data_IF_786681116308
#
_entry.id   IF_786681116308
#
_cell.length_a   1.000
_cell.length_b   1.000
_cell.length_c   1.000
_cell.angle_alpha   90.00
_cell.angle_beta   90.00
_cell.angle_gamma   90.00
#
_symmetry.space_group_name_H-M   'P 1'
#
loop_
_entity.id
_entity.type
_entity.pdbx_description
1 polymer ?
#
# COMPACT_ATOMS: atom_id res chain seq x y z
N UNK A 1 35.50 -32.57 16.95
CA UNK A 1 36.77 -31.85 17.10
C UNK A 1 36.82 -30.25 16.38
N UNK A 2 36.47 -30.29 15.36
CA UNK A 2 36.11 -28.90 14.59
C UNK A 2 35.36 -27.46 15.04
N UNK A 3 34.75 -28.34 15.38
CA UNK A 3 33.40 -26.97 15.66
C UNK A 3 33.33 -26.28 16.96
N UNK A 4 34.49 -26.86 17.84
CA UNK A 4 35.02 -26.05 19.29
C UNK A 4 35.69 -25.31 19.22
N UNK A 5 36.86 -25.48 18.05
CA UNK A 5 38.20 -24.33 17.42
C UNK A 5 37.48 -23.25 16.74
N UNK A 6 36.30 -23.39 15.63
CA UNK A 6 35.80 -22.49 15.15
C UNK A 6 34.80 -21.49 16.31
N UNK A 7 34.03 -21.91 17.33
CA UNK A 7 33.45 -21.19 18.02
C UNK A 7 34.09 -20.56 19.20
N UNK A 8 35.45 -21.06 19.52
CA UNK A 8 36.74 -20.35 20.26
C UNK A 8 36.73 -18.97 19.50
N UNK A 9 37.46 -19.30 18.13
CA UNK A 9 37.79 -18.13 17.41
C UNK A 9 36.70 -16.72 17.51
N UNK A 10 35.48 -16.94 17.62
CA UNK A 10 34.75 -15.86 17.79
C UNK A 10 34.76 -15.03 18.90
N UNK A 11 35.75 -15.48 19.90
CA UNK A 11 35.46 -15.04 21.27
C UNK A 11 37.07 -14.08 21.49
N UNK A 12 37.61 -14.17 20.01
CA UNK A 12 39.21 -13.63 19.85
C UNK A 12 38.93 -12.33 19.88
N UNK A 13 39.64 -11.45 19.72
CA UNK A 13 39.75 -9.53 19.47
C UNK A 13 39.79 -9.79 17.61
N UNK A 14 40.46 -10.60 16.93
CA UNK A 14 40.43 -11.13 15.48
C UNK A 14 38.88 -11.09 14.99
N UNK A 15 38.56 -12.41 15.57
CA UNK A 15 37.00 -12.63 15.82
C UNK A 15 35.63 -11.66 15.79
N UNK A 16 36.12 -10.75 16.99
CA UNK A 16 35.33 -9.55 17.10
C UNK A 16 35.15 -8.90 15.75
N UNK A 17 35.94 -8.72 15.42
CA UNK A 17 36.57 -7.53 14.35
C UNK A 17 35.57 -7.88 12.50
N UNK A 18 35.76 -9.55 12.66
CA UNK A 18 35.15 -10.04 12.17
C UNK A 18 34.09 -10.06 11.78
N UNK A 19 33.16 -10.36 13.19
CA UNK A 19 31.78 -10.13 13.59
C UNK A 19 31.34 -8.34 12.59
N UNK A 20 32.01 -7.62 13.76
CA UNK A 20 31.69 -6.17 13.32
C UNK A 20 31.61 -5.93 12.14
N UNK A 21 33.02 -5.91 11.45
CA UNK A 21 32.78 -6.19 9.78
C UNK A 21 31.60 -6.53 9.29
N UNK A 22 30.87 -7.88 9.14
CA UNK A 22 29.86 -8.08 8.48
C UNK A 22 28.79 -8.17 8.98
N UNK A 23 28.29 -7.12 10.30
CA UNK A 23 27.12 -6.32 10.68
C UNK A 23 27.26 -5.19 9.95
N UNK A 24 28.20 -4.40 10.11
CA UNK A 24 28.98 -3.27 9.09
C UNK A 24 28.37 -3.68 7.82
N UNK A 25 28.92 -4.56 7.46
CA UNK A 25 28.28 -4.90 5.75
C UNK A 25 26.78 -5.28 5.77
N UNK A 26 26.37 -5.70 6.86
CA UNK A 26 24.52 -6.10 6.53
C UNK A 26 23.87 -4.95 6.80
N UNK A 27 24.46 -4.36 7.79
CA UNK A 27 23.92 -3.02 8.13
C UNK A 27 23.79 -1.66 6.92
N UNK A 28 24.67 -1.62 5.73
CA UNK A 28 24.82 -0.77 4.96
C UNK A 28 23.86 -1.51 3.77
N UNK A 29 23.89 -2.70 3.73
CA UNK A 29 23.61 -3.57 2.02
C UNK A 29 22.52 -3.67 2.62
N UNK A 30 21.80 -4.11 3.54
CA UNK A 30 20.50 -4.42 3.20
C UNK A 30 19.71 -3.24 3.04
N UNK A 31 19.50 -1.58 3.79
CA UNK A 31 19.28 -0.65 3.63
C UNK A 31 19.20 -0.37 1.84
N UNK A 32 20.46 0.18 1.29
CA UNK A 32 20.95 -0.18 0.04
C UNK A 32 20.42 -0.78 -0.81
N UNK A 33 20.25 -1.84 -0.70
CA UNK A 33 19.55 -2.92 -1.89
C UNK A 33 18.02 -2.09 -2.14
N UNK A 34 17.52 -2.10 -0.75
CA UNK A 34 16.16 -1.80 -0.57
C UNK A 34 16.14 -0.21 -0.82
N UNK A 35 16.72 0.58 -1.08
CA UNK A 35 16.93 1.98 -1.60
C UNK A 35 17.22 2.19 -2.80
N UNK A 36 18.13 1.55 -3.22
CA UNK A 36 18.65 0.95 -4.92
C UNK A 36 17.31 0.90 -5.97
N UNK A 37 16.71 -0.61 -5.33
CA UNK A 37 15.52 -1.54 -5.69
C UNK A 37 14.44 0.18 -6.04
N UNK A 38 14.19 0.98 -5.19
CA UNK A 38 13.22 2.06 -5.51
C UNK A 38 13.63 3.19 -6.48
N UNK A 39 15.11 3.33 -6.19
CA UNK A 39 15.78 4.33 -7.04
C UNK A 39 16.21 4.18 -8.35
N UNK A 40 17.38 3.70 -8.22
CA UNK A 40 18.13 3.98 -9.89
C UNK A 40 17.97 2.19 -10.51
N UNK A 41 17.62 1.29 -9.51
CA UNK A 41 17.14 0.35 -10.07
C UNK A 41 15.75 0.00 -10.38
N UNK A 42 15.15 1.47 -10.86
CA UNK A 42 13.22 1.32 -10.31
C UNK A 42 13.11 1.57 -11.94
N UNK A 43 13.65 1.18 -13.12
CA UNK A 43 13.19 0.77 -14.53
C UNK A 43 13.46 -0.92 -14.37
N UNK A 44 15.03 -1.74 -14.07
CA UNK A 44 14.68 -2.99 -13.90
C UNK A 44 13.06 -3.40 -13.19
N UNK A 45 13.23 -3.32 -12.27
CA UNK A 45 12.03 -3.54 -11.25
C UNK A 45 10.79 -3.46 -11.88
N UNK A 46 10.50 -1.80 -13.15
CA UNK A 46 9.20 -1.70 -13.61
C UNK A 46 9.87 -3.18 -15.01
N UNK A 47 10.74 -3.41 -15.41
CA UNK A 47 10.75 -4.29 -16.57
C UNK A 47 10.28 -5.86 -16.00
N UNK A 48 10.27 -6.42 -14.97
CA UNK A 48 9.85 -7.16 -14.09
C UNK A 48 8.44 -7.59 -14.05
N UNK A 49 7.75 -6.42 -13.76
CA UNK A 49 5.74 -6.50 -13.30
C UNK A 49 5.35 -5.76 -14.32
N UNK A 50 5.69 -5.63 -15.52
CA UNK A 50 5.15 -4.72 -16.24
C UNK A 50 4.28 -5.82 -17.33
N UNK A 51 3.48 -5.39 -18.11
CA UNK A 51 2.66 -6.12 -19.33
C UNK A 51 3.24 -6.15 -20.39
N UNK A 52 3.29 -7.72 -20.88
CA UNK A 52 3.95 -8.15 -21.93
C UNK A 52 2.94 -8.08 -23.29
N UNK A 53 2.52 -8.23 -24.10
CA UNK A 53 1.78 -8.87 -24.92
C UNK A 53 2.65 -9.01 -26.57
N UNK A 54 3.11 -10.41 -26.75
CA UNK A 54 3.95 -10.84 -28.32
C UNK A 54 5.63 -10.20 -27.97
N UNK A 55 5.98 -9.87 -26.67
CA UNK A 55 6.98 -9.82 -26.07
C UNK A 55 6.80 -8.02 -26.19
N UNK A 56 6.23 -7.32 -26.28
CA UNK A 56 6.25 -5.76 -26.03
C UNK A 56 5.54 -5.37 -25.19
N UNK A 57 6.14 -4.18 -24.56
CA UNK A 57 5.15 -3.70 -23.37
C UNK A 57 4.09 -3.33 -23.81
N UNK A 58 2.93 -3.69 -22.97
CA UNK A 58 1.60 -2.85 -23.19
C UNK A 58 1.32 -1.65 -23.10
N UNK A 59 1.44 -0.85 -23.63
CA UNK A 59 0.59 0.60 -23.61
C UNK A 59 -0.54 0.79 -22.36
N UNK A 60 -0.68 1.91 -21.78
CA UNK A 60 -1.88 2.29 -20.98
C UNK A 60 -2.99 2.48 -22.54
N UNK A 61 -3.91 2.45 -22.10
CA UNK A 61 -4.85 3.15 -23.06
C UNK A 61 -5.54 4.39 -22.53
N UNK A 62 -5.69 5.15 -23.94
CA UNK A 62 -5.57 6.85 -24.03
C UNK A 62 -6.60 6.92 -22.30
N UNK A 63 -7.93 6.70 -22.44
CA UNK A 63 -8.23 6.97 -21.17
C UNK A 63 -7.77 6.81 -20.13
N UNK A 64 -7.26 5.47 -19.78
CA UNK A 64 -6.58 5.77 -18.42
C UNK A 64 -5.49 6.14 -18.38
N UNK A 65 -4.51 6.67 -19.32
CA UNK A 65 -3.51 7.84 -19.60
C UNK A 65 -4.40 9.51 -18.91
N UNK A 66 -5.36 9.06 -19.51
CA UNK A 66 -6.75 10.66 -18.66
C UNK A 66 -6.96 10.92 -17.65
N UNK A 67 -7.49 9.87 -17.08
CA UNK A 67 -7.92 9.18 -15.96
C UNK A 67 -6.44 9.97 -14.93
N UNK A 68 -5.33 9.55 -15.50
CA UNK A 68 -4.16 9.44 -14.48
C UNK A 68 -4.04 11.10 -14.16
N UNK A 69 -3.83 11.96 -15.41
CA UNK A 69 -4.31 12.95 -15.63
C UNK A 69 -5.11 14.02 -14.53
N UNK A 70 -6.16 13.66 -14.82
CA UNK A 70 -7.63 14.30 -14.26
C UNK A 70 -7.34 13.82 -12.57
N UNK A 71 -6.38 12.84 -11.93
CA UNK A 71 -6.26 12.75 -10.33
C UNK A 71 -4.99 13.73 -10.00
N UNK A 72 -4.15 13.60 -10.93
CA UNK A 72 -3.12 14.46 -10.40
C UNK A 72 -3.78 15.70 -10.88
N UNK A 73 -4.49 15.97 -11.44
CA UNK A 73 -5.15 17.91 -11.53
C UNK A 73 -5.76 18.05 -10.06
N UNK A 74 -6.63 17.02 -9.89
CA UNK A 74 -7.61 16.91 -8.56
C UNK A 74 -7.02 16.71 -7.39
N UNK A 75 -5.68 16.18 -7.23
CA UNK A 75 -4.58 16.19 -6.04
C UNK A 75 -3.89 17.13 -6.69
N UNK A 76 -3.91 18.41 -7.43
CA UNK A 76 -2.99 19.47 -7.00
C UNK A 76 -1.58 19.18 -7.63
N UNK A 77 -1.14 18.20 -8.05
CA UNK A 77 0.35 18.01 -8.05
C UNK A 77 0.99 18.92 -8.95
N UNK A 78 1.85 19.44 -8.22
CA UNK A 78 2.91 20.56 -8.87
C UNK A 78 3.86 19.67 -10.24
N UNK A 79 3.80 20.46 -11.24
CA UNK A 79 4.32 20.02 -12.25
C UNK A 79 5.86 19.00 -12.22
N UNK A 80 6.73 19.79 -11.59
CA UNK A 80 7.73 18.72 -11.27
C UNK A 80 7.40 17.60 -10.64
N UNK A 81 6.84 17.13 -9.23
CA UNK A 81 6.21 16.20 -9.30
C UNK A 81 5.32 14.89 -9.91
N UNK A 82 4.46 15.62 -10.89
CA UNK A 82 4.13 15.06 -12.15
C UNK A 82 4.95 14.29 -12.84
N UNK A 83 6.36 15.13 -13.52
CA UNK A 83 7.33 14.70 -14.53
C UNK A 83 7.72 13.82 -13.19
N UNK A 84 8.04 13.15 -11.99
CA UNK A 84 8.08 12.19 -11.81
C UNK A 84 7.17 10.85 -11.35
N UNK A 85 5.80 10.96 -11.63
CA UNK A 85 5.02 9.87 -11.60
C UNK A 85 5.04 8.98 -13.03
N UNK A 86 5.54 8.39 -13.30
CA UNK A 86 5.77 7.44 -14.43
C UNK A 86 5.16 5.84 -14.28
N UNK A 87 3.34 6.40 -15.16
CA UNK A 87 2.48 5.47 -14.95
C UNK A 87 2.65 4.26 -16.27
N UNK A 88 2.41 3.03 -16.09
CA UNK A 88 2.37 1.65 -17.10
C UNK A 88 1.52 0.77 -16.89
N UNK A 89 1.40 -0.25 -17.56
CA UNK A 89 0.29 -1.02 -17.32
C UNK A 89 1.04 -2.58 -17.02
N UNK A 90 0.82 -2.66 -15.71
CA UNK A 90 1.02 -3.78 -14.79
C UNK A 90 0.83 -5.01 -15.07
N UNK A 91 1.30 -6.58 -15.17
CA UNK A 91 1.00 -7.70 -15.34
C UNK A 91 0.30 -7.87 -13.90
N UNK A 92 -1.11 -8.66 -13.97
CA UNK A 92 -2.30 -9.27 -12.86
C UNK A 92 -3.26 -8.32 -12.75
N UNK A 93 -3.63 -8.30 -11.71
CA UNK A 93 -5.44 -7.36 -11.11
C UNK A 93 -4.86 -6.27 -10.30
N UNK A 94 -3.50 -6.24 -9.74
CA UNK A 94 -3.65 -5.73 -8.37
C UNK A 94 -2.94 -4.20 -8.90
N UNK A 95 -3.39 -3.14 -8.23
CA UNK A 95 -2.81 -1.94 -8.55
C UNK A 95 -0.78 -1.80 -7.85
N UNK A 96 -0.09 -1.38 -8.13
CA UNK A 96 1.33 -1.86 -7.95
C UNK A 96 2.20 -0.10 -7.88
N UNK A 97 2.95 0.28 -6.79
CA UNK A 97 3.81 1.04 -6.94
C UNK A 97 5.34 1.40 -6.65
N UNK A 98 6.37 1.72 -6.98
CA UNK A 98 7.44 1.35 -6.76
C UNK A 98 8.25 3.09 -6.74
N UNK A 99 8.97 2.93 -5.86
CA UNK A 99 9.87 4.47 -5.84
C UNK A 99 9.35 5.60 -5.04
N UNK A 100 9.75 6.54 -5.02
CA UNK A 100 8.67 7.91 -4.69
C UNK A 100 9.28 9.12 -5.50
N UNK A 101 8.17 10.01 -5.32
CA UNK A 101 8.47 11.65 -5.92
C UNK A 101 9.32 12.59 -5.15
N UNK A 102 9.47 11.82 -4.05
CA UNK A 102 10.68 12.55 -3.20
C UNK A 102 12.20 12.53 -3.39
N UNK A 103 12.53 11.17 -4.41
CA UNK A 103 13.67 11.21 -5.18
C UNK A 103 13.56 11.50 -6.66
N UNK A 104 14.69 11.88 -7.31
CA UNK A 104 14.96 12.41 -8.63
C UNK A 104 14.90 11.41 -9.39
N UNK A 105 14.65 9.76 -9.09
CA UNK A 105 14.31 9.12 -10.17
C UNK A 105 12.89 8.78 -10.21
N UNK A 106 12.36 9.33 -9.04
CA UNK A 106 10.88 9.59 -9.03
C UNK A 106 9.96 8.15 -9.13
N UNK A 107 8.69 7.86 -9.18
CA UNK A 107 7.91 6.74 -9.20
C UNK A 107 7.24 6.02 -10.27
N UNK A 108 6.93 4.91 -10.21
CA UNK A 108 6.57 3.97 -10.98
C UNK A 108 4.66 3.52 -10.40
N UNK A 109 3.96 3.82 -11.37
CA UNK A 109 2.24 3.53 -11.03
C UNK A 109 2.19 2.51 -11.77
N UNK A 110 1.75 1.26 -11.48
CA UNK A 110 1.75 0.22 -12.17
C UNK A 110 -0.36 -0.21 -12.35
N UNK A 111 -0.67 0.26 -13.57
CA UNK A 111 -1.99 0.17 -13.48
C UNK A 111 -2.35 -0.78 -14.31
N UNK A 112 -3.60 -1.94 -13.32
CA UNK A 112 -3.81 -2.85 -14.54
C UNK A 112 -4.60 -2.53 -15.78
N UNK A 113 -4.50 -4.31 -16.73
CA UNK A 113 -5.17 -3.90 -18.11
C UNK A 113 -6.48 -3.91 -17.74
N UNK A 114 -7.50 -4.45 -16.66
CA UNK A 114 -8.75 -3.98 -16.86
C UNK A 114 -9.25 -2.70 -16.43
N UNK A 115 -8.14 -1.82 -15.72
CA UNK A 115 -8.92 -0.60 -16.00
C UNK A 115 -9.52 0.14 -17.34
N UNK A 116 -9.14 -0.47 -18.30
CA UNK A 116 -9.67 -0.85 -19.68
C UNK A 116 -11.39 -1.47 -20.10
N UNK A 117 -11.87 -1.68 -18.65
CA UNK A 117 -12.60 -2.67 -18.66
C UNK A 117 -14.06 -1.38 -19.10
N UNK A 118 -14.90 -1.70 -19.87
CA UNK A 118 -16.45 -1.12 -19.26
C UNK A 118 -17.70 -2.24 -19.01
N UNK A 119 -16.80 -3.01 -19.91
CA UNK A 119 -18.61 -4.13 -19.27
C UNK A 119 -17.58 -5.46 -19.68
N UNK A 120 -18.53 -6.88 -18.51
CA UNK A 120 -17.84 -7.62 -18.86
C UNK A 120 -17.94 -8.44 -19.76
N UNK A 121 -17.98 -7.88 -20.96
CA UNK A 121 -17.80 -8.89 -22.07
C UNK A 121 -16.19 -8.30 -22.60
N UNK A 122 -15.83 -7.25 -21.94
CA UNK A 122 -14.28 -6.87 -22.54
C UNK A 122 -13.66 -7.77 -21.79
N UNK A 123 -13.46 -8.74 -20.94
CA UNK A 123 -12.60 -9.18 -20.08
C UNK A 123 -12.27 -10.18 -20.72
N UNK A 124 -11.15 -10.42 -20.97
CA UNK A 124 -10.21 -11.50 -21.76
C UNK A 124 -10.45 -12.38 -21.46
N UNK A 125 -11.67 -13.83 -20.77
CA UNK A 125 -11.54 -14.63 -20.34
C UNK A 125 -10.68 -15.81 -20.66
N UNK A 126 -10.26 -15.88 -21.24
CA UNK A 126 -9.18 -16.85 -22.35
C UNK A 126 -7.79 -16.74 -21.29
N UNK A 127 -7.34 -15.72 -21.10
CA UNK A 127 -6.21 -15.22 -20.79
C UNK A 127 -5.76 -15.11 -19.03
N UNK A 128 -7.39 -15.42 -18.35
CA UNK A 128 -7.85 -14.99 -17.01
C UNK A 128 -7.63 -16.42 -16.22
N UNK A 129 -6.47 -16.98 -15.58
CA UNK A 129 -6.35 -18.51 -14.81
C UNK A 129 -6.22 -17.92 -13.43
N UNK A 130 -7.08 -18.62 -12.82
CA UNK A 130 -7.30 -18.89 -11.07
C UNK A 130 -6.35 -20.32 -10.82
N UNK A 131 -4.95 -20.32 -9.94
CA UNK A 131 -4.08 -21.61 -9.41
C UNK A 131 -3.78 -22.31 -10.88
N UNK A 132 -3.48 -21.37 -12.13
CA UNK A 132 -3.11 -22.28 -13.40
C UNK A 132 -4.41 -23.01 -13.94
N UNK A 133 -5.42 -22.63 -13.61
CA UNK A 133 -6.45 -23.05 -14.14
C UNK A 133 -7.41 -22.62 -14.75
N UNK A 134 -8.29 -22.69 -15.29
CA UNK A 134 -9.29 -21.83 -16.19
C UNK A 134 -10.74 -21.61 -15.64
N UNK A 135 -11.23 -20.33 -14.73
CA UNK A 135 -11.98 -19.98 -14.55
C UNK A 135 -13.47 -20.67 -15.08
N UNK A 136 -14.31 -21.61 -14.23
CA UNK A 136 -15.72 -21.58 -14.89
C UNK A 136 -16.57 -20.58 -14.61
N UNK A 137 -16.50 -19.56 -16.14
CA UNK A 137 -17.37 -18.31 -15.71
C UNK A 137 -19.01 -18.60 -15.42
N UNK A 138 -19.29 -19.98 -15.88
CA UNK A 138 -20.57 -20.32 -15.66
C UNK A 138 -21.21 -20.28 -14.02
N UNK A 139 -19.92 -20.38 -13.30
CA UNK A 139 -20.30 -20.30 -11.90
C UNK A 139 -20.74 -19.39 -10.98
N UNK A 140 -21.35 -19.31 -9.92
CA UNK A 140 -21.71 -18.00 -9.04
C UNK A 140 -20.02 -17.54 -8.57
N UNK A 141 -19.07 -17.76 -8.35
CA UNK A 141 -18.02 -17.34 -7.84
C UNK A 141 -17.35 -16.79 -9.21
N UNK A 142 -16.70 -17.56 -10.82
CA UNK A 142 -16.73 -17.12 -11.62
C UNK A 142 -17.42 -15.82 -11.85
N UNK A 143 -18.65 -15.66 -12.41
CA UNK A 143 -19.60 -14.53 -12.32
C UNK A 143 -19.11 -13.06 -11.36
N UNK A 144 -18.82 -13.63 -10.05
CA UNK A 144 -18.39 -12.56 -9.34
C UNK A 144 -17.13 -11.73 -9.00
N UNK A 145 -15.85 -12.87 -9.71
CA UNK A 145 -14.80 -12.58 -10.63
C UNK A 145 -14.79 -11.52 -11.38
N UNK A 146 -15.80 -11.84 -12.18
CA UNK A 146 -16.19 -11.47 -13.46
C UNK A 146 -16.59 -9.77 -13.21
N UNK A 147 -17.57 -9.93 -12.39
CA UNK A 147 -18.26 -8.71 -11.92
C UNK A 147 -17.04 -7.59 -11.14
N UNK A 148 -16.30 -8.29 -10.52
CA UNK A 148 -15.55 -7.61 -9.89
C UNK A 148 -14.36 -6.90 -10.64
N UNK A 149 -14.00 -7.08 -11.98
CA UNK A 149 -12.86 -6.70 -12.50
C UNK A 149 -13.35 -5.36 -13.39
N UNK A 150 -14.21 -4.71 -13.29
CA UNK A 150 -14.95 -3.79 -13.99
C UNK A 150 -15.29 -3.10 -13.04
N UNK A 151 -14.47 -1.94 -13.03
CA UNK A 151 -14.89 -0.68 -12.23
C UNK A 151 -14.87 0.45 -12.44
N UNK A 152 -16.01 1.46 -11.60
CA UNK A 152 -16.58 2.71 -12.15
C UNK A 152 -15.07 3.63 -12.84
N UNK A 153 -15.44 4.70 -13.26
CA UNK A 153 -14.50 5.61 -13.46
C UNK A 153 -13.93 6.12 -12.35
N UNK A 154 -15.15 6.41 -11.03
CA UNK A 154 -14.77 7.18 -9.53
C UNK A 154 -13.74 6.14 -9.13
N UNK A 155 -14.19 4.78 -8.97
CA UNK A 155 -13.05 3.62 -8.55
C UNK A 155 -11.50 3.90 -9.27
N UNK A 156 -11.71 3.86 -10.53
CA UNK A 156 -10.38 3.61 -11.45
C UNK A 156 -9.61 4.75 -10.67
N UNK A 157 -10.36 6.41 -10.86
CA UNK A 157 -9.94 7.86 -9.87
C UNK A 157 -9.42 7.15 -8.78
N UNK A 158 -9.70 6.74 -7.82
CA UNK A 158 -9.22 6.47 -6.59
C UNK A 158 -9.02 5.90 -6.09
N UNK A 159 -8.60 4.48 -6.82
CA UNK A 159 -7.41 3.41 -7.23
C UNK A 159 -5.98 4.19 -7.74
N UNK A 160 -5.95 4.84 -8.91
CA UNK A 160 -4.94 5.84 -9.02
C UNK A 160 -4.63 6.43 -8.16
N UNK A 161 -5.27 7.59 -7.70
CA UNK A 161 -5.19 8.44 -6.76
C UNK A 161 -4.22 7.95 -5.58
N UNK A 162 -4.89 6.97 -4.87
CA UNK A 162 -4.25 6.27 -3.88
C UNK A 162 -2.87 5.76 -4.21
N UNK A 163 -2.58 5.34 -5.20
CA UNK A 163 -1.17 4.51 -5.16
C UNK A 163 -0.17 6.15 -5.74
N UNK A 164 -0.54 7.29 -6.31
CA UNK A 164 0.34 8.32 -6.52
C UNK A 164 0.36 9.03 -5.13
N UNK A 165 -0.53 9.30 -4.05
CA UNK A 165 -0.82 9.47 -2.86
C UNK A 165 0.45 9.09 -2.03
N UNK A 166 0.56 7.50 -1.96
CA UNK A 166 1.35 6.63 -1.60
C UNK A 166 2.86 6.59 -1.95
N UNK A 167 2.73 7.14 -3.25
CA UNK A 167 4.15 7.44 -3.79
C UNK A 167 5.02 8.85 -3.06
N UNK A 168 4.15 9.64 -3.20
CA UNK A 168 4.25 11.04 -2.46
C UNK A 168 4.96 10.78 -1.05
N UNK A 169 4.51 9.85 -0.38
CA UNK A 169 5.39 9.54 1.56
C UNK A 169 6.45 9.42 1.49
N UNK A 170 7.15 9.18 2.82
CA UNK A 170 8.67 8.76 3.00
C UNK A 170 8.81 7.27 3.33
N UNK A 171 7.31 6.63 2.79
CA UNK A 171 8.02 5.41 3.27
C UNK A 171 8.86 4.33 2.75
N UNK A 172 9.47 5.12 1.37
CA UNK A 172 10.50 4.29 0.75
C UNK A 172 11.83 4.46 1.93
N UNK A 173 12.22 5.53 2.17
CA UNK A 173 13.28 5.78 3.59
C UNK A 173 13.19 5.31 4.07
N UNK A 174 11.61 5.22 4.95
CA UNK A 174 11.67 5.36 6.37
C UNK A 174 12.28 3.20 6.24
N UNK A 175 11.54 2.26 5.43
CA UNK A 175 11.50 0.97 5.52
C UNK A 175 12.93 0.34 4.76
N UNK A 176 13.67 1.40 3.65
CA UNK A 176 14.93 1.07 3.76
C UNK A 176 15.98 2.13 4.90
N UNK A 177 15.32 2.38 6.14
CA UNK A 177 16.16 3.01 7.23
C UNK A 177 16.39 1.57 8.50
N UNK A 178 15.20 1.04 8.41
CA UNK A 178 14.63 0.15 9.18
C UNK A 178 15.59 -0.83 9.83
N UNK A 179 16.08 -1.85 8.64
CA UNK A 179 17.25 -2.75 9.33
C UNK A 179 18.54 -2.49 9.85
N UNK A 180 18.82 -1.22 9.34
CA UNK A 180 19.96 -0.27 9.47
C UNK A 180 19.93 -0.04 11.06
N UNK A 181 18.78 0.06 11.70
CA UNK A 181 18.24 1.09 12.71
C UNK A 181 18.87 -0.22 13.73
N UNK A 182 17.67 -1.39 13.21
CA UNK A 182 17.72 -2.56 14.11
C UNK A 182 19.04 -3.30 14.27
N UNK A 183 19.49 -3.75 13.04
CA UNK A 183 21.09 -4.26 13.49
C UNK A 183 22.12 -3.59 14.18
N UNK A 184 22.25 -2.14 13.86
CA UNK A 184 23.46 -1.20 14.39
C UNK A 184 22.58 -1.62 16.33
N UNK A 185 21.27 -1.21 16.19
CA UNK A 185 20.97 -1.60 17.95
C UNK A 185 21.21 -2.96 18.66
N UNK A 186 20.68 -3.65 17.77
CA UNK A 186 20.82 -5.26 18.20
C UNK A 186 22.54 -5.37 19.04
N UNK A 187 23.38 -4.96 17.84
CA UNK A 187 24.99 -5.53 17.95
C UNK A 187 25.37 -4.61 19.00
N UNK A 188 25.07 -3.47 18.79
CA UNK A 188 25.72 -2.31 20.22
C UNK A 188 25.03 -2.76 21.54
N UNK A 189 23.73 -3.01 21.78
CA UNK A 189 23.42 -3.68 23.21
C UNK A 189 24.02 -5.36 23.22
N UNK A 190 23.96 -6.15 22.62
CA UNK A 190 24.80 -7.36 22.53
C UNK A 190 25.87 -7.04 23.17
N UNK A 191 26.86 -6.26 22.51
CA UNK A 191 27.91 -6.45 22.78
C UNK A 191 28.51 -5.11 24.23
N UNK A 192 27.63 -4.56 24.22
CA UNK A 192 27.57 -3.61 25.45
C UNK A 192 27.19 -5.39 27.01
N UNK A 193 26.26 -5.74 26.66
CA UNK A 193 25.81 -6.74 27.73
C UNK A 193 26.73 -7.70 28.03
N UNK A 194 27.41 -7.81 26.67
CA UNK A 194 28.95 -9.25 26.69
C UNK A 194 29.82 -8.33 28.30
N UNK A 195 29.86 -7.58 27.51
CA UNK A 195 31.69 -6.63 27.88
C UNK A 195 30.95 -6.30 29.52
N UNK A 196 29.84 -5.83 30.00
CA UNK A 196 29.27 -5.28 31.11
C UNK A 196 29.06 -6.90 32.09
N UNK A 197 28.51 -7.76 31.50
CA UNK A 197 28.16 -9.27 32.31
C UNK A 197 29.55 -9.96 32.09
N UNK A 198 30.45 -9.84 31.41
CA UNK A 198 31.69 -10.73 30.97
C UNK A 198 30.76 -11.94 30.48
N UNK A 199 29.84 -11.75 29.98
CA UNK A 199 29.57 -12.78 29.13
C UNK A 199 30.78 -14.01 28.43
N UNK A 200 32.20 -13.64 27.82
CA UNK A 200 32.96 -13.84 27.15
C UNK A 200 33.48 -15.17 28.05
N UNK A 201 33.73 -14.92 29.16
CA UNK A 201 33.81 -15.80 30.50
C UNK A 201 33.22 -16.74 30.49
N UNK A 202 31.87 -16.84 30.17
CA UNK A 202 30.57 -17.92 30.70
C UNK A 202 30.60 -18.59 29.83
N UNK A 203 29.92 -19.93 29.96
CA UNK A 203 29.46 -20.82 29.07
C UNK A 203 28.94 -20.68 27.96
N UNK A 204 28.20 -21.03 26.82
CA UNK A 204 28.23 -20.70 25.51
C UNK A 204 26.95 -20.40 25.58
N UNK A 205 25.98 -21.44 26.48
CA UNK A 205 24.24 -21.20 26.53
C UNK A 205 23.81 -19.80 26.91
N UNK A 206 24.51 -19.25 27.92
CA UNK A 206 24.33 -18.30 28.69
C UNK A 206 24.32 -16.96 27.29
N UNK A 207 25.24 -17.04 26.67
CA UNK A 207 25.12 -16.35 25.44
C UNK A 207 24.57 -16.63 24.23
N UNK A 208 23.86 -17.82 23.95
CA UNK A 208 23.19 -18.15 23.04
C UNK A 208 21.45 -17.72 23.25
N UNK A 209 21.12 -17.96 24.87
CA UNK A 209 20.11 -17.06 25.02
C UNK A 209 20.02 -15.40 24.83
N UNK A 210 20.77 -14.60 25.03
CA UNK A 210 21.00 -13.64 25.25
C UNK A 210 21.06 -12.82 23.48
N UNK A 211 21.93 -14.15 22.77
CA UNK A 211 21.33 -13.49 21.35
C UNK A 211 20.16 -14.09 20.85
N UNK A 212 19.74 -15.22 21.18
CA UNK A 212 18.37 -15.90 20.72
C UNK A 212 17.06 -14.72 21.26
N UNK A 213 16.96 -14.34 21.99
CA UNK A 213 16.35 -12.89 22.73
C UNK A 213 16.63 -11.73 22.00
N UNK A 214 17.58 -11.32 21.85
CA UNK A 214 17.87 -10.07 21.08
C UNK A 214 17.71 -10.28 19.78
N UNK A 215 17.86 -11.40 19.20
CA UNK A 215 17.40 -11.57 18.01
C UNK A 215 15.95 -11.89 17.72
N UNK A 216 15.22 -12.38 18.50
CA UNK A 216 13.80 -12.46 18.70
C UNK A 216 13.11 -10.90 18.82
N UNK A 217 13.83 -9.86 19.87
CA UNK A 217 13.26 -8.66 20.18
C UNK A 217 13.69 -7.89 18.70
N UNK A 218 14.66 -7.82 18.27
CA UNK A 218 14.96 -7.13 16.91
C UNK A 218 14.05 -7.57 15.94
N UNK A 219 13.77 -8.74 15.73
CA UNK A 219 12.93 -8.85 14.64
C UNK A 219 11.81 -8.55 14.82
N UNK A 220 11.08 -8.69 15.94
CA UNK A 220 9.65 -8.03 16.76
C UNK A 220 9.62 -6.32 16.70
N UNK A 221 10.86 -5.87 16.34
CA UNK A 221 11.28 -4.19 16.58
C UNK A 221 11.31 -3.86 15.11
N UNK A 222 11.50 -4.75 13.78
CA UNK A 222 11.74 -4.19 12.60
C UNK A 222 10.43 -5.16 12.07
N UNK A 223 9.36 -5.37 12.37
CA UNK A 223 8.58 -6.30 11.88
C UNK A 223 7.53 -5.24 11.96
N UNK A 224 7.53 -4.75 13.35
CA UNK A 224 6.13 -3.79 14.15
C UNK A 224 6.56 -2.26 13.30
N UNK A 225 7.99 -1.97 13.34
CA UNK A 225 8.51 -0.60 12.68
C UNK A 225 7.68 -0.82 11.03
N UNK A 226 7.95 -1.91 10.58
CA UNK A 226 7.08 -2.23 9.39
C UNK A 226 6.16 -1.82 9.19
N UNK A 227 4.81 -2.65 10.27
CA UNK A 227 3.68 -2.60 9.88
C UNK A 227 3.21 -1.34 10.04
N UNK A 228 3.62 -0.77 11.25
CA UNK A 228 3.09 0.12 11.34
C UNK A 228 3.07 1.79 10.82
N UNK A 229 4.45 1.49 10.18
CA UNK A 229 4.70 2.90 8.63
C UNK A 229 3.42 2.24 7.85
N UNK A 230 3.50 0.71 7.34
CA UNK A 230 2.45 0.49 6.62
C UNK A 230 1.19 1.08 6.59
N UNK A 231 0.44 0.84 8.04
CA UNK A 231 -0.70 1.35 8.22
C UNK A 231 -0.67 2.68 8.16
N UNK A 232 -0.08 2.85 9.15
CA UNK A 232 -0.23 4.71 9.03
C UNK A 232 -0.10 5.15 7.43
N UNK A 233 0.67 4.62 6.46
CA UNK A 233 0.57 5.32 5.39
C UNK A 233 -0.28 5.21 4.54
N UNK A 234 -0.94 3.46 4.70
CA UNK A 234 -2.55 3.41 3.79
C UNK A 234 -3.79 4.26 4.39
N UNK A 235 -3.80 4.26 5.91
CA UNK A 235 -4.78 5.15 6.84
C UNK A 235 -4.50 6.91 5.99
N UNK A 236 -3.45 6.96 5.66
CA UNK A 236 -3.32 8.70 5.77
C UNK A 236 -3.46 8.82 3.77
N UNK A 237 -2.72 8.00 3.18
CA UNK A 237 -3.94 8.11 1.64
C UNK A 237 -4.72 8.07 1.58
N UNK A 238 -5.88 7.22 2.38
CA UNK A 238 -7.11 7.36 2.45
C UNK A 238 -7.88 8.35 2.58
N UNK A 239 -7.65 8.63 3.77
CA UNK A 239 -7.64 9.92 4.41
C UNK A 239 -7.82 11.28 2.96
N UNK A 240 -6.45 11.16 2.49
CA UNK A 240 -6.44 12.52 1.20
C UNK A 240 -7.29 12.01 0.55
N UNK A 241 -7.10 10.82 0.03
CA UNK A 241 -8.31 10.62 -1.04
C UNK A 241 -10.01 10.85 -0.80
N UNK A 242 -10.39 10.42 0.29
CA UNK A 242 -11.60 10.86 0.85
C UNK A 242 -11.99 12.35 0.91
N UNK A 243 -10.40 13.30 1.15
CA UNK A 243 -10.91 14.75 1.21
C UNK A 243 -10.69 15.11 -0.36
N UNK A 244 -10.61 14.72 -1.33
CA UNK A 244 -10.75 15.48 -2.70
C UNK A 244 -12.53 15.32 -2.84
N UNK A 245 -13.25 14.85 -2.43
CA UNK A 245 -14.60 15.17 -2.39
C UNK A 245 -15.89 13.60 -2.92
N UNK A 246 -16.74 14.02 -2.74
CA UNK A 246 -17.70 12.97 -2.93
C UNK A 246 -17.74 11.93 -3.83
N UNK A 247 -16.91 11.86 -5.26
CA UNK A 247 -16.90 10.94 -6.15
C UNK A 247 -15.67 10.30 -5.86
N UNK A 248 -14.72 10.53 -4.95
CA UNK A 248 -13.35 9.64 -4.50
C UNK A 248 -14.05 8.81 -3.67
N UNK A 249 -14.43 9.51 -2.66
CA UNK A 249 -15.78 8.89 -1.76
C UNK A 249 -16.49 7.22 -2.65
N UNK A 250 -16.87 7.43 -2.83
CA UNK A 250 -18.13 6.13 -4.00
C UNK A 250 -17.05 6.14 -4.48
N UNK A 251 -15.98 6.23 -5.34
CA UNK A 251 -15.06 5.26 -6.25
C UNK A 251 -13.89 4.64 -4.84
N UNK A 252 -13.66 4.97 -3.63
CA UNK A 252 -13.22 4.17 -2.62
C UNK A 252 -14.56 2.73 -2.06
N UNK A 253 -15.45 3.39 -2.22
CA UNK A 253 -16.68 2.38 -1.74
C UNK A 253 -16.57 1.01 -2.59
N UNK A 254 -16.84 1.36 -4.05
CA UNK A 254 -16.95 0.43 -4.98
C UNK A 254 -15.46 -0.45 -5.07
N UNK A 255 -14.22 0.67 -5.44
CA UNK A 255 -13.43 -0.15 -5.35
C UNK A 255 -12.42 -0.83 -4.33
N UNK A 256 -13.08 -0.89 -3.04
CA UNK A 256 -12.86 -1.92 -2.07
C UNK A 256 -13.68 -2.82 -2.04
N UNK A 257 -15.06 -2.77 -2.14
CA UNK A 257 -16.18 -3.73 -2.45
C UNK A 257 -15.87 -4.72 -3.40
N UNK A 258 -14.99 -4.27 -4.85
CA UNK A 258 -14.54 -5.16 -6.01
C UNK A 258 -13.39 -6.04 -5.81
N UNK A 259 -12.51 -5.79 -4.86
CA UNK A 259 -11.61 -5.79 -4.16
C UNK A 259 -11.97 -7.09 -3.33
N UNK A 260 -12.96 -6.79 -2.59
CA UNK A 260 -13.85 -7.84 -1.52
C UNK A 260 -14.08 -8.94 -2.26
N UNK A 261 -14.80 -8.59 -2.97
CA UNK A 261 -15.72 -9.95 -3.72
C UNK A 261 -14.97 -10.23 -5.06
N UNK A 262 -13.61 -9.74 -5.10
CA UNK A 262 -12.85 -10.57 -6.29
C UNK A 262 -12.16 -11.46 -4.82
N UNK A 263 -11.63 -11.08 -4.33
CA UNK A 263 -10.67 -12.06 -2.59
C UNK A 263 -11.59 -13.74 -2.08
N UNK A 264 -13.31 -13.25 -2.17
CA UNK A 264 -14.31 -14.00 -2.14
C UNK A 264 -14.41 -14.99 -3.06
N UNK A 265 -14.76 -14.17 -4.26
CA UNK A 265 -14.60 -15.19 -5.47
C UNK A 265 -13.33 -16.11 -5.54
N UNK A 266 -11.75 -15.67 -5.48
CA UNK A 266 -10.71 -16.51 -5.93
C UNK A 266 -10.75 -17.92 -4.54
N UNK A 267 -11.39 -16.55 -2.87
CA UNK A 267 -11.46 -18.04 -2.33
C UNK A 267 -12.40 -18.98 -2.77
N UNK A 268 -13.86 -19.27 -3.41
CA UNK A 268 -13.94 -20.27 -3.26
C UNK A 268 -13.48 -21.02 -4.80
N UNK A 269 -13.07 -19.97 -5.50
CA UNK A 269 -12.49 -20.84 -7.08
C UNK A 269 -11.31 -21.96 -6.69
N UNK A 270 -10.21 -21.07 -5.68
CA UNK A 270 -8.86 -22.09 -5.08
C UNK A 270 -9.07 -22.93 -4.22
N UNK A 271 -10.44 -23.24 -3.89
CA UNK A 271 -10.79 -24.18 -2.46
C UNK A 271 -9.55 -23.70 -1.74
N UNK A 272 -8.81 -25.13 -0.97
CA UNK A 272 -7.82 -25.28 0.09
C UNK A 272 -7.01 -24.11 0.55
N UNK A 273 -6.32 -23.75 -1.05
CA UNK A 273 -5.73 -23.06 -1.18
C UNK A 273 -6.03 -21.41 -1.16
N UNK A 274 -7.30 -21.35 -1.56
CA UNK A 274 -7.92 -19.96 -1.45
C UNK A 274 -8.45 -19.48 0.23
N UNK A 275 -8.69 -20.56 0.69
CA UNK A 275 -9.21 -20.55 2.00
C UNK A 275 -7.91 -19.94 3.27
N UNK A 276 -6.73 -20.09 2.70
CA UNK A 276 -5.29 -20.32 3.28
C UNK A 276 -4.94 -18.41 2.88
N UNK A 277 -5.24 -18.23 1.74
CA UNK A 277 -4.73 -16.80 1.72
C UNK A 277 -6.23 -15.52 1.80
N UNK A 278 -7.44 -16.12 1.93
CA UNK A 278 -8.56 -15.14 1.96
C UNK A 278 -9.70 -15.66 3.17
N UNK A 279 -10.01 -14.43 3.92
CA UNK A 279 -10.58 -15.08 5.07
C UNK A 279 -12.30 -14.75 4.08
N UNK A 280 -13.51 -15.40 5.06
CA UNK A 280 -14.56 -15.66 4.23
C UNK A 280 -15.55 -13.92 3.98
N UNK A 281 -14.52 -12.98 4.79
CA UNK A 281 -15.15 -11.58 4.32
C UNK A 281 -14.25 -10.84 2.96
N UNK A 282 -13.22 -11.63 2.84
CA UNK A 282 -12.29 -11.58 1.42
C UNK A 282 -11.41 -10.11 1.79
N UNK A 283 -10.95 -10.53 2.93
CA UNK A 283 -9.49 -9.70 3.64
C UNK A 283 -8.54 -10.43 2.90
N UNK A 284 -7.54 -10.57 3.41
CA UNK A 284 -6.29 -11.11 3.36
C UNK A 284 -5.77 -11.85 4.29
N UNK A 285 -5.54 -13.64 4.81
CA UNK A 285 -5.35 -14.40 5.77
C UNK A 285 -3.92 -14.31 5.85
N UNK A 286 -3.26 -13.93 7.05
CA UNK A 286 -1.94 -13.83 7.20
C UNK A 286 -2.09 -14.95 8.42
N UNK A 287 -0.50 -15.95 8.47
CA UNK A 287 -0.32 -16.46 9.64
C UNK A 287 -0.22 -16.19 11.02
N UNK A 288 0.50 -14.99 11.08
CA UNK A 288 0.68 -15.05 12.60
C UNK A 288 0.64 -13.10 12.69
N UNK A 289 1.30 -12.09 10.92
CA UNK A 289 1.31 -10.93 11.26
C UNK A 289 0.55 -10.25 9.86
N UNK A 290 -0.12 -9.07 10.68
CA UNK A 290 -1.09 -8.16 9.92
C UNK A 290 -0.19 -7.32 9.23
N UNK A 291 0.13 -7.56 8.06
CA UNK A 291 0.54 -6.97 6.96
C UNK A 291 0.39 -5.41 6.51
N UNK A 292 -1.04 -5.32 6.45
CA UNK A 292 -1.52 -4.44 5.74
C UNK A 292 -2.63 -4.55 6.44
N UNK A 293 -3.52 -3.00 6.42
CA UNK A 293 -5.36 -2.58 7.09
C UNK A 293 -5.79 -3.33 6.14
N UNK A 294 -7.00 -3.87 7.11
CA UNK A 294 -7.99 -4.54 6.31
C UNK A 294 -9.22 -4.31 5.10
N UNK A 295 -9.30 -4.75 4.31
CA UNK A 295 -10.03 -4.14 3.16
C UNK A 295 -11.69 -3.44 3.52
N UNK A 296 -12.06 -4.76 4.65
CA UNK A 296 -13.10 -4.24 5.14
C UNK A 296 -13.14 -3.24 6.00
N UNK A 297 -12.44 -2.53 6.79
CA UNK A 297 -12.22 -1.49 7.70
C UNK A 297 -12.13 -0.19 6.81
N UNK A 298 -11.01 -0.41 5.53
CA UNK A 298 -10.75 1.06 4.60
C UNK A 298 -12.14 0.62 3.88
N UNK A 299 -13.05 0.06 3.35
CA UNK A 299 -14.16 0.47 3.17
C UNK A 299 -15.51 1.08 4.00
N UNK A 300 -15.56 0.62 5.21
CA UNK A 300 -15.96 1.43 6.33
C UNK A 300 -15.71 2.51 6.58
N UNK A 301 -14.28 2.77 6.56
CA UNK A 301 -14.29 4.12 6.51
C UNK A 301 -14.05 5.17 5.73
N UNK A 302 -14.57 4.39 4.07
CA UNK A 302 -15.19 5.70 3.48
C UNK A 302 -16.54 5.78 3.29
N UNK A 303 -17.31 4.42 3.80
CA UNK A 303 -18.64 4.98 3.92
C UNK A 303 -19.25 5.49 5.37
N UNK A 304 -18.33 5.65 6.06
CA UNK A 304 -18.49 6.73 7.37
C UNK A 304 -17.78 8.16 6.45
N UNK A 305 -16.86 8.44 5.86
CA UNK A 305 -17.12 9.58 5.32
C UNK A 305 -17.88 9.75 4.45
N UNK A 306 -18.49 8.95 3.88
CA UNK A 306 -20.01 9.46 2.71
C UNK A 306 -21.26 10.12 3.93
N UNK A 307 -21.12 9.35 4.72
CA UNK A 307 -22.28 9.77 5.99
C UNK A 307 -22.12 11.26 6.70
N UNK A 308 -20.50 11.07 6.83
CA UNK A 308 -20.60 12.54 7.43
C UNK A 308 -20.31 13.74 5.91
N UNK A 309 -19.83 13.51 4.78
CA UNK A 309 -20.37 14.32 4.13
C UNK A 309 -22.03 14.56 3.57
N UNK A 310 -22.61 13.65 3.47
CA UNK A 310 -23.97 13.68 3.18
C UNK A 310 -24.56 14.93 4.94
N UNK A 311 -24.24 14.37 5.74
CA UNK A 311 -24.30 15.48 7.04
C UNK A 311 -24.32 17.17 6.84
N UNK A 312 -23.52 17.27 6.53
CA UNK A 312 -22.39 18.56 6.55
C UNK A 312 -23.60 19.06 5.05
N UNK A 313 -23.36 18.72 3.99
CA UNK A 313 -24.25 19.19 3.11
C UNK A 313 -25.43 19.22 3.37
N UNK A 314 -26.44 18.39 4.14
CA UNK A 314 -27.71 18.71 4.66
C UNK A 314 -27.58 19.99 5.52
N UNK A 315 -26.67 19.95 6.74
CA UNK A 315 -26.86 20.93 7.11
C UNK A 315 -26.70 22.44 6.48
N UNK A 316 -25.85 22.33 5.60
CA UNK A 316 -25.37 23.53 5.14
C UNK A 316 -26.91 23.56 4.30
N UNK A 317 -27.06 23.30 3.73
CA UNK A 317 -28.49 23.80 2.96
C UNK A 317 -29.79 24.02 3.98
N UNK A 318 -30.15 23.48 4.75
CA UNK A 318 -30.95 23.74 5.54
C UNK A 318 -30.33 25.17 6.56
N UNK A 319 -29.32 25.93 6.87
CA UNK A 319 -28.89 27.09 7.17
C UNK A 319 -28.89 28.10 5.92
N UNK A 320 -28.54 27.55 4.86
CA UNK A 320 -29.01 28.83 3.44
C UNK A 320 -30.36 29.19 3.17
N UNK A 321 -31.27 28.03 3.35
CA UNK A 321 -32.41 28.31 3.55
C UNK A 321 -33.57 28.86 4.63
N UNK A 322 -32.78 29.34 5.93
CA UNK A 322 -33.36 29.85 6.86
C UNK A 322 -32.39 31.35 6.60
N UNK A 323 -31.39 31.35 6.18
CA UNK A 323 -30.95 32.79 5.64
C UNK A 323 -32.02 33.31 4.55
N UNK A 324 -32.04 32.88 3.90
CA UNK A 324 -32.94 32.95 2.88
C UNK A 324 -34.62 33.41 3.16
N UNK A 325 -35.18 32.75 3.56
CA UNK A 325 -36.47 33.22 4.93
C UNK A 325 -36.22 34.21 5.38
N UNK A 326 -35.13 34.39 6.25
CA UNK A 326 -34.47 35.80 6.85
C UNK A 326 -34.90 37.03 6.30
N UNK A 327 -34.03 36.73 5.19
CA UNK A 327 -33.57 37.90 4.20
C UNK A 327 -35.10 38.56 3.68
N UNK A 328 -35.79 37.37 2.88
CA UNK A 328 -36.98 37.53 2.39
C UNK A 328 -38.29 38.01 3.31
N UNK A 329 -38.27 37.82 4.00
CA UNK A 329 -38.70 38.47 5.30
C UNK A 329 -38.60 39.71 5.93
N UNK A 330 -37.49 40.39 5.90
CA UNK A 330 -36.44 41.50 6.03
C UNK A 330 -37.27 42.67 4.64
N UNK A 331 -37.37 41.87 3.45
CA UNK A 331 -37.53 43.13 2.40
C UNK A 331 -38.93 42.90 1.72
N UNK A 332 -40.04 41.99 2.61
CA UNK A 332 -41.27 42.47 2.59
C UNK A 332 -41.79 43.44 3.39
N UNK A 333 -41.17 43.70 4.56
CA UNK A 333 -41.69 44.41 5.23
C UNK A 333 -40.95 46.34 4.71
N UNK A 334 -40.60 46.48 4.15
CA UNK A 334 -39.76 47.77 3.24
C UNK A 334 -40.64 47.82 2.12
N UNK A 335 -41.48 47.19 1.62
CA UNK A 335 -42.11 47.59 0.74
C UNK A 335 -43.88 48.27 0.60
N UNK A 336 -44.14 48.32 1.75
CA UNK A 336 -45.54 48.62 2.35
C UNK A 336 -45.66 49.98 3.18
N UNK A 337 -44.13 50.82 3.12
CA UNK A 337 -44.60 52.46 3.26
C UNK A 337 -44.26 53.53 2.02
N UNK A 338 -45.93 53.32 1.18
CA UNK A 338 -46.10 54.72 0.56
C UNK A 338 -47.46 54.33 0.50
N UNK A 339 -48.23 55.67 1.40
CA UNK A 339 -48.35 56.41 0.20
C UNK A 339 -48.16 58.07 0.94
N UNK A 340 -48.57 58.86 0.39
CA UNK A 340 -49.07 60.24 0.34
C UNK A 340 -48.29 61.27 0.55
#
# INVERSE_FOLDING_TARGET
MKTGKLISWFRTQQGRQFVFGGICFLGIGIPSANFLSHTFLLYKYKEIVQMYGLGIAVPLPARVKKRVEDVMDDMQISDKSRRLIKPFTVFGYDMFHAGCTQTTTGAIIGIPSNFGYDSTSDVDRAHVLVNLDQVSWGSEAGKDLLSAMVLSEEAQKFAIGREIAYAQTLYVYMNSAFPAIVIISMYAFTTNCNNRLGLFGKPFALRAILYSLVGLFGFGSWAFMKDFTTVHYETQVDKEMCALGESYIKGGIEFYSKLLKRNIALRKLMGKKGEKLYTATGNDQYMMRQLHQPLTLRKEYCELQLQEFKKQHKHSSTKVTSEDKLTISHNADTTAASPS
#
